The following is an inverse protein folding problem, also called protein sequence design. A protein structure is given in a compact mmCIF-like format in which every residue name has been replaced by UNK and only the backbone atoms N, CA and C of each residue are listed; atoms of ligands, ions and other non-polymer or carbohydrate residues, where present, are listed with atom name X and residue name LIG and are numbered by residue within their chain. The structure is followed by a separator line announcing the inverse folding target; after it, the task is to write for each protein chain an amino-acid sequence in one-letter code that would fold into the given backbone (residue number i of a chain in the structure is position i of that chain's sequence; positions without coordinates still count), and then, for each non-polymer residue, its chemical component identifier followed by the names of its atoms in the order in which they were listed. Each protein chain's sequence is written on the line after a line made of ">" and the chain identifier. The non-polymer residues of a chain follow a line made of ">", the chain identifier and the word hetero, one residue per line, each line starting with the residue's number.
data_IF_360669371224
#
_entry.id   IF_360669371224
#
_cell.length_a   1.000
_cell.length_b   1.000
_cell.length_c   1.000
_cell.angle_alpha   90.00
_cell.angle_beta   90.00
_cell.angle_gamma   90.00
#
_symmetry.space_group_name_H-M   'P 1'
#
loop_
_entity.id
_entity.type
_entity.pdbx_description
1 polymer ?
#
# COMPACT_ATOMS: atom_id res chain seq x y z
N UNK A 1 -0.30 17.99 -40.58
CA UNK A 1 0.86 19.00 -39.29
C UNK A 1 0.55 17.40 -37.82
N UNK A 2 -0.31 16.22 -37.82
CA UNK A 2 -0.01 15.75 -37.34
C UNK A 2 0.91 14.29 -36.74
N UNK A 3 1.28 14.16 -38.16
CA UNK A 3 2.33 13.02 -38.56
C UNK A 3 3.44 13.34 -38.45
N UNK A 4 3.99 14.01 -38.62
CA UNK A 4 5.40 14.59 -38.26
C UNK A 4 5.78 14.51 -36.45
N UNK A 5 5.14 15.46 -35.79
CA UNK A 5 5.47 15.56 -34.59
C UNK A 5 5.78 13.69 -33.84
N UNK A 6 5.09 12.31 -34.19
CA UNK A 6 5.49 11.73 -34.05
C UNK A 6 6.51 10.89 -33.93
N UNK A 7 7.39 11.16 -35.29
CA UNK A 7 8.22 10.30 -35.24
C UNK A 7 9.49 11.10 -35.19
N UNK A 8 9.67 12.13 -34.44
CA UNK A 8 10.88 13.04 -33.89
C UNK A 8 10.95 12.52 -32.54
N UNK A 9 9.30 12.10 -31.78
CA UNK A 9 9.59 11.57 -30.14
C UNK A 9 10.15 10.47 -30.31
N UNK A 10 9.80 9.58 -31.34
CA UNK A 10 10.57 8.21 -31.38
C UNK A 10 11.96 8.37 -31.48
N UNK A 11 12.74 8.81 -32.68
CA UNK A 11 14.21 9.29 -32.49
C UNK A 11 14.47 9.90 -31.80
N UNK A 12 14.32 10.85 -30.66
CA UNK A 12 14.98 11.41 -29.85
C UNK A 12 14.83 9.94 -28.11
N UNK A 13 14.07 9.39 -27.98
CA UNK A 13 14.01 8.48 -27.18
C UNK A 13 15.36 7.04 -27.50
N UNK A 14 15.53 6.41 -28.60
CA UNK A 14 16.49 6.06 -29.32
C UNK A 14 18.31 6.46 -29.04
N UNK A 15 17.62 7.91 -29.19
CA UNK A 15 19.21 8.83 -28.98
C UNK A 15 19.45 8.65 -27.56
N UNK A 16 18.96 8.81 -26.75
CA UNK A 16 18.81 8.36 -24.95
C UNK A 16 19.46 7.66 -24.47
N UNK A 17 18.70 6.28 -25.06
CA UNK A 17 19.28 5.26 -24.70
C UNK A 17 20.18 4.58 -24.98
N UNK A 18 20.85 4.89 -25.96
CA UNK A 18 22.46 4.50 -26.57
C UNK A 18 23.83 5.31 -25.72
N UNK A 19 23.01 6.17 -25.28
CA UNK A 19 24.11 6.92 -24.18
C UNK A 19 24.68 6.29 -22.70
N UNK A 20 23.16 5.51 -22.53
CA UNK A 20 23.24 4.92 -20.61
C UNK A 20 23.79 3.49 -20.83
N UNK A 21 24.47 2.93 -21.92
CA UNK A 21 24.89 1.78 -21.90
C UNK A 21 26.54 1.61 -22.22
N UNK A 22 26.79 2.60 -21.89
CA UNK A 22 28.67 2.93 -21.85
C UNK A 22 28.97 2.93 -20.36
N UNK A 23 28.43 2.27 -19.79
CA UNK A 23 29.34 2.48 -18.15
C UNK A 23 29.01 1.63 -16.88
N UNK A 24 28.28 0.54 -17.40
CA UNK A 24 28.71 -0.57 -16.62
C UNK A 24 29.93 -1.17 -16.86
N UNK A 25 31.28 -0.67 -15.58
CA UNK A 25 32.70 -1.29 -15.36
C UNK A 25 32.22 -2.23 -14.73
N UNK A 26 32.26 -3.69 -14.92
CA UNK A 26 32.51 -4.61 -14.69
C UNK A 26 33.64 -4.76 -13.17
N UNK A 27 33.28 -4.34 -12.15
CA UNK A 27 34.03 -4.72 -11.38
C UNK A 27 34.71 -6.26 -10.87
N UNK A 28 35.71 -6.90 -11.36
CA UNK A 28 36.24 -7.84 -10.96
C UNK A 28 36.80 -8.09 -10.02
N UNK A 29 36.52 -7.36 -8.82
CA UNK A 29 37.10 -7.87 -7.63
C UNK A 29 36.10 -8.09 -6.54
N UNK A 30 34.96 -9.06 -6.89
CA UNK A 30 33.70 -9.37 -6.11
C UNK A 30 34.19 -10.62 -5.77
N UNK A 31 34.98 -11.04 -4.26
CA UNK A 31 35.03 -12.01 -3.70
C UNK A 31 34.61 -12.80 -3.43
N UNK A 32 34.03 -13.67 -4.12
CA UNK A 32 32.96 -14.77 -3.72
C UNK A 32 33.27 -15.41 -2.04
N UNK A 33 34.41 -15.67 -1.87
CA UNK A 33 34.81 -16.44 -0.73
C UNK A 33 34.70 -15.73 0.86
N UNK A 34 33.79 -14.30 0.99
CA UNK A 34 34.13 -13.85 2.32
C UNK A 34 32.64 -14.28 2.94
N UNK A 35 32.13 -14.95 2.05
CA UNK A 35 30.23 -15.36 2.62
C UNK A 35 30.70 -16.94 3.95
N UNK A 36 31.55 -17.35 3.95
CA UNK A 36 31.66 -18.79 4.37
C UNK A 36 32.13 -18.60 5.80
N UNK A 37 31.95 -17.44 6.73
CA UNK A 37 32.22 -17.49 8.18
C UNK A 37 31.75 -16.78 9.03
N UNK A 38 30.12 -16.47 8.83
CA UNK A 38 29.63 -15.77 10.27
C UNK A 38 28.25 -16.94 10.98
N UNK A 39 29.09 -17.56 11.30
CA UNK A 39 28.33 -18.83 12.32
C UNK A 39 28.55 -18.32 13.03
N UNK A 40 27.58 -17.77 14.75
CA UNK A 40 27.51 -17.82 15.94
C UNK A 40 28.37 -16.34 16.41
N UNK A 41 27.47 -15.07 15.82
CA UNK A 41 27.54 -13.59 16.42
C UNK A 41 26.32 -13.18 16.57
N UNK A 42 25.84 -12.67 18.03
CA UNK A 42 24.56 -11.93 18.21
C UNK A 42 24.59 -10.98 17.06
N UNK A 43 23.60 -10.43 16.30
CA UNK A 43 23.16 -10.05 15.41
C UNK A 43 22.43 -8.99 16.49
N UNK A 44 23.46 -7.73 16.79
CA UNK A 44 22.68 -6.46 17.25
C UNK A 44 21.55 -5.45 16.02
N UNK A 45 20.18 -6.26 16.00
CA UNK A 45 19.69 -5.66 15.49
C UNK A 45 19.37 -3.97 16.23
N UNK A 46 19.89 -3.05 15.07
CA UNK A 46 19.60 -1.47 14.58
C UNK A 46 18.33 -1.56 15.49
N UNK A 47 18.10 -0.65 16.49
CA UNK A 47 16.98 -0.36 17.49
C UNK A 47 16.22 0.90 16.55
N UNK A 48 16.52 0.89 14.80
CA UNK A 48 15.54 1.88 14.82
C UNK A 48 14.79 1.07 13.28
N UNK A 49 14.33 -0.05 13.48
CA UNK A 49 13.60 -0.85 12.56
C UNK A 49 12.22 -0.16 13.04
N UNK A 50 11.45 0.25 12.00
CA UNK A 50 10.29 0.19 12.74
C UNK A 50 9.29 -0.69 13.27
N UNK A 51 8.90 -0.59 14.12
CA UNK A 51 8.00 -1.74 15.28
C UNK A 51 7.18 -2.17 14.18
N UNK A 52 7.51 -3.37 13.34
CA UNK A 52 6.67 -4.20 12.88
C UNK A 52 5.15 -4.42 13.99
N UNK A 53 3.84 -4.34 13.53
CA UNK A 53 3.36 -4.79 14.44
C UNK A 53 3.23 -6.29 14.54
N UNK A 54 3.06 -7.06 15.80
CA UNK A 54 3.58 -8.09 16.13
C UNK A 54 3.78 -9.10 15.31
N UNK A 55 4.27 -10.02 15.57
CA UNK A 55 4.34 -11.59 14.43
C UNK A 55 3.14 -12.47 14.07
N UNK A 56 2.26 -11.65 15.71
CA UNK A 56 1.07 -12.88 15.87
C UNK A 56 -0.12 -12.03 14.77
N UNK A 57 -1.16 -13.18 14.20
CA UNK A 57 -1.61 -12.55 13.23
C UNK A 57 -2.67 -13.56 13.55
N UNK A 58 -4.17 -13.24 12.52
CA UNK A 58 -5.36 -14.48 12.02
C UNK A 58 -5.95 -14.04 11.20
N UNK A 59 -6.29 -14.82 10.49
CA UNK A 59 -6.95 -14.51 9.30
C UNK A 59 -8.89 -14.55 9.42
N UNK A 60 -9.35 -13.40 8.90
CA UNK A 60 -10.91 -13.25 8.66
C UNK A 60 -11.63 -13.19 6.99
N UNK A 61 -12.11 -14.02 7.02
CA UNK A 61 -13.43 -13.49 5.54
C UNK A 61 -13.64 -12.50 5.46
N UNK A 62 -13.48 -11.51 5.04
CA UNK A 62 -14.48 -10.28 5.21
C UNK A 62 -15.04 -9.82 3.48
N UNK A 63 -16.26 -9.00 3.63
CA UNK A 63 -16.62 -8.87 2.40
C UNK A 63 -16.34 -7.09 2.35
N UNK A 64 -14.93 -6.78 1.33
CA UNK A 64 -14.15 -5.74 1.16
C UNK A 64 -15.05 -5.02 0.05
N UNK A 65 -15.54 -3.84 0.63
CA UNK A 65 -16.01 -2.53 -0.20
C UNK A 65 -14.76 -1.30 -0.50
N UNK A 66 -15.34 -0.61 -1.19
CA UNK A 66 -14.34 0.50 -1.35
C UNK A 66 -15.00 2.10 -1.44
N UNK A 67 -14.37 3.32 -1.00
CA UNK A 67 -15.03 4.72 -0.78
C UNK A 67 -13.74 5.72 -1.25
N UNK A 68 -14.23 7.08 -1.43
CA UNK A 68 -13.46 7.76 -1.89
C UNK A 68 -13.93 8.99 -0.85
N UNK A 69 -13.57 10.11 -1.00
CA UNK A 69 -13.62 11.11 0.35
C UNK A 69 -14.64 12.00 -0.64
N UNK A 70 -15.13 11.60 -1.52
CA UNK A 70 -16.10 12.45 -2.81
C UNK A 70 -17.69 12.47 -1.99
N UNK A 71 -18.40 13.29 -2.20
CA UNK A 71 -19.73 13.96 -1.55
C UNK A 71 -20.69 12.52 -2.14
N UNK A 72 -20.38 11.78 -3.50
CA UNK A 72 -20.95 10.56 -3.49
C UNK A 72 -20.95 9.03 -2.54
N UNK A 73 -19.35 9.30 -1.95
CA UNK A 73 -19.26 7.91 -1.20
C UNK A 73 -19.67 8.34 0.44
N UNK A 74 -19.43 10.12 0.67
CA UNK A 74 -19.43 10.37 1.89
C UNK A 74 -20.75 10.98 2.15
N UNK A 75 -20.97 11.75 1.50
CA UNK A 75 -22.35 12.54 1.49
C UNK A 75 -21.72 13.92 2.02
N UNK A 76 -22.70 13.96 3.54
CA UNK A 76 -22.05 15.44 4.44
C UNK A 76 -20.74 15.35 5.00
N UNK A 77 -20.33 13.87 5.10
CA UNK A 77 -18.82 13.82 5.64
C UNK A 77 -17.53 14.00 4.51
N UNK A 78 -17.97 14.02 3.43
CA UNK A 78 -16.93 14.76 2.29
C UNK A 78 -16.35 15.59 2.79
N UNK A 79 -15.08 15.99 4.19
CA UNK A 79 -14.81 16.54 4.42
C UNK A 79 -12.98 16.72 4.75
N UNK A 80 -12.88 14.91 4.19
CA UNK A 80 -11.21 14.85 4.23
C UNK A 80 -10.58 14.04 5.52
N UNK A 81 -12.00 14.18 6.60
CA UNK A 81 -11.57 13.75 7.88
C UNK A 81 -12.25 12.18 8.22
N UNK A 82 -11.26 11.57 8.57
CA UNK A 82 -11.87 10.42 9.31
C UNK A 82 -12.49 10.22 10.68
N UNK A 83 -13.28 9.38 10.99
CA UNK A 83 -13.63 9.02 12.38
C UNK A 83 -12.90 8.95 13.23
N UNK A 84 -11.91 8.67 13.27
CA UNK A 84 -10.37 9.23 14.04
C UNK A 84 -9.49 10.30 14.13
N UNK A 85 -10.41 11.15 13.56
CA UNK A 85 -9.85 12.77 13.46
C UNK A 85 -8.80 12.60 12.59
N UNK A 86 -8.41 11.46 11.87
CA UNK A 86 -7.36 11.70 11.15
C UNK A 86 -7.33 12.75 9.55
N UNK A 87 -6.66 13.48 9.20
CA UNK A 87 -6.63 13.88 8.20
C UNK A 87 -6.19 13.14 6.71
N UNK A 88 -6.99 12.88 5.87
CA UNK A 88 -6.92 12.40 4.70
C UNK A 88 -5.90 13.42 3.72
N UNK A 89 -4.52 12.48 3.49
CA UNK A 89 -3.56 13.12 2.06
C UNK A 89 -3.87 12.26 0.87
N UNK A 90 -3.41 12.69 0.10
CA UNK A 90 -3.37 11.84 -1.60
C UNK A 90 -2.43 11.13 -0.99
N UNK A 91 -2.83 9.77 -1.58
CA UNK A 91 -1.76 8.61 -1.55
C UNK A 91 -1.73 7.28 -0.36
N UNK A 92 -2.97 8.07 0.62
CA UNK A 92 -2.97 7.33 2.05
C UNK A 92 -3.91 5.79 1.73
N UNK A 93 -3.02 4.78 2.65
CA UNK A 93 -4.24 3.85 2.88
C UNK A 93 -4.39 3.87 4.18
N UNK A 94 -5.76 3.09 4.46
CA UNK A 94 -6.47 2.52 5.37
C UNK A 94 -7.44 2.30 5.05
N UNK A 95 -8.44 1.74 5.95
CA UNK A 95 -9.27 0.93 6.15
C UNK A 95 -10.39 1.49 7.17
N UNK A 96 -11.94 1.35 6.81
CA UNK A 96 -12.86 1.94 7.65
C UNK A 96 -13.44 0.21 8.31
N UNK A 97 -13.40 0.31 9.34
CA UNK A 97 -13.22 -1.39 10.19
C UNK A 97 -14.96 -1.32 10.70
N UNK A 98 -15.47 -2.45 11.37
CA UNK A 98 -16.62 -2.24 12.52
C UNK A 98 -15.57 -2.15 14.02
N UNK A 99 -16.48 -1.86 14.72
CA UNK A 99 -16.06 -1.10 16.26
C UNK A 99 -15.44 -2.00 16.98
N UNK A 100 -15.67 -3.00 16.77
CA UNK A 100 -14.88 -4.53 17.34
C UNK A 100 -13.13 -4.34 16.89
N UNK A 101 -12.97 -3.93 16.11
CA UNK A 101 -11.42 -3.42 15.79
C UNK A 101 -11.37 -1.67 16.18
N UNK A 102 -10.40 -1.62 17.05
CA UNK A 102 -9.87 -0.42 17.31
C UNK A 102 -8.79 0.47 16.39
N UNK A 103 -9.20 1.72 16.54
CA UNK A 103 -8.34 2.49 15.51
C UNK A 103 -6.59 2.05 16.23
N UNK A 104 -6.30 2.29 14.59
CA UNK A 104 -4.92 1.41 15.00
C UNK A 104 -4.15 0.07 14.64
N UNK A 105 -5.81 -0.37 14.86
CA UNK A 105 -5.40 -2.17 14.43
C UNK A 105 -4.95 -2.06 12.72
N UNK A 106 -4.05 -3.28 12.79
CA UNK A 106 -3.40 -3.30 11.51
C UNK A 106 -3.77 -4.37 10.89
N UNK A 107 -4.62 -4.07 9.69
CA UNK A 107 -4.79 -5.29 8.57
C UNK A 107 -4.24 -5.07 7.22
N UNK A 108 -3.80 -6.42 6.88
CA UNK A 108 -2.77 -6.97 5.50
C UNK A 108 -4.79 -7.15 4.36
N UNK A 109 -4.88 -6.86 3.54
CA UNK A 109 -5.76 -6.73 2.40
C UNK A 109 -5.42 -7.03 1.43
N UNK A 110 -5.41 -8.66 0.96
CA UNK A 110 -5.38 -8.65 -0.59
C UNK A 110 -5.24 -7.67 -1.54
N UNK A 111 -4.35 -7.35 -2.19
CA UNK A 111 -4.66 -6.83 -3.55
C UNK A 111 -4.60 -4.77 -3.23
N UNK A 112 -4.65 -4.66 -2.02
CA UNK A 112 -5.03 -3.70 -1.80
C UNK A 112 -3.95 -2.56 -0.66
N UNK A 113 -3.12 -1.66 -0.78
CA UNK A 113 -2.18 -0.90 -0.09
C UNK A 113 -1.01 -2.21 -0.64
N UNK A 114 -0.38 -2.17 -2.14
CA UNK A 114 0.02 -2.98 -2.54
C UNK A 114 0.92 -4.34 -1.78
N UNK A 115 -0.46 -4.71 -1.03
CA UNK A 115 -0.47 -6.09 -0.35
C UNK A 115 0.15 -5.84 1.17
N UNK A 116 0.67 -4.40 1.84
CA UNK A 116 1.42 -3.93 3.02
C UNK A 116 0.38 -3.43 3.96
N UNK A 117 0.49 -3.94 5.12
CA UNK A 117 -0.64 -3.82 6.09
C UNK A 117 -1.13 -2.27 6.64
N UNK A 118 -1.76 -2.06 6.21
CA UNK A 118 -2.86 -0.73 6.19
C UNK A 118 -3.84 -0.39 7.77
N UNK A 119 -3.92 0.64 8.58
CA UNK A 119 -4.25 1.10 9.72
C UNK A 119 -5.87 0.94 9.58
N UNK A 120 -6.45 0.82 10.42
CA UNK A 120 -7.97 1.02 11.07
C UNK A 120 -7.75 2.32 11.47
N UNK A 121 -8.30 3.14 10.65
CA UNK A 121 -9.31 4.49 10.44
C UNK A 121 -10.02 5.32 10.45
N UNK A 122 -11.07 4.62 10.15
CA UNK A 122 -12.44 4.92 9.51
C UNK A 122 -13.48 4.43 10.46
N UNK A 123 -14.56 4.69 10.21
CA UNK A 123 -15.69 3.98 10.44
C UNK A 123 -16.79 4.31 9.68
N UNK A 124 -17.78 3.54 9.42
CA UNK A 124 -19.02 3.99 8.22
C UNK A 124 -20.31 2.85 9.38
N UNK A 125 -21.30 3.70 8.88
CA UNK A 125 -22.74 3.46 9.81
C UNK A 125 -23.36 1.93 9.58
N UNK A 126 -22.81 1.91 8.43
CA UNK A 126 -23.72 0.25 7.52
C UNK A 126 -21.80 -0.88 7.67
N UNK A 127 -20.91 0.11 8.23
CA UNK A 127 -19.44 -1.28 8.13
C UNK A 127 -19.73 -1.81 9.56
N UNK A 128 -20.34 -2.93 9.56
CA UNK A 128 -20.39 -3.86 10.52
C UNK A 128 -20.08 -5.56 10.07
N UNK A 129 -19.65 -6.23 11.51
CA UNK A 129 -19.97 -7.74 11.28
C UNK A 129 -18.18 -8.21 10.30
N UNK A 130 -18.61 -8.77 8.97
CA UNK A 130 -17.35 -9.20 7.95
C UNK A 130 -17.32 -7.93 6.83
N UNK A 131 -17.57 -7.06 7.54
CA UNK A 131 -17.51 -5.97 6.75
C UNK A 131 -16.25 -5.14 6.49
N UNK A 132 -16.06 -4.27 5.77
CA UNK A 132 -14.73 -3.74 5.47
C UNK A 132 -14.68 -2.53 4.25
N UNK A 133 -14.07 -1.46 4.77
CA UNK A 133 -13.87 -0.57 3.49
C UNK A 133 -12.84 0.53 2.91
N UNK A 134 -12.34 0.18 2.52
CA UNK A 134 -10.41 0.47 2.31
C UNK A 134 -11.18 1.90 0.99
N UNK A 135 -9.94 2.56 1.82
CA UNK A 135 -10.20 3.97 1.37
C UNK A 135 -9.05 4.12 0.34
N UNK A 136 -10.01 5.16 -1.75
CA UNK A 136 -9.04 5.55 -2.41
C UNK A 136 -9.32 7.06 -2.52
N UNK A 137 -8.39 7.39 -3.21
CA UNK A 137 -8.09 9.02 -3.65
C UNK A 137 -9.41 8.99 -4.61
N UNK A 138 -9.41 8.50 -5.71
CA UNK A 138 -10.70 8.96 -6.82
C UNK A 138 -11.85 7.76 -6.27
N UNK A 139 -13.07 8.43 -6.68
CA UNK A 139 -13.96 7.67 -6.75
C UNK A 139 -14.12 6.66 -7.55
N UNK A 140 -13.36 7.06 -8.98
CA UNK A 140 -12.79 5.59 -10.45
C UNK A 140 -12.37 4.52 -9.96
N UNK A 141 -11.18 4.79 -8.66
CA UNK A 141 -10.57 3.40 -8.16
C UNK A 141 -11.40 2.81 -7.53
N UNK A 142 -11.81 3.11 -6.25
CA UNK A 142 -13.12 3.07 -5.57
C UNK A 142 -14.30 2.03 -6.50
N UNK A 143 -14.91 2.52 -7.58
CA UNK A 143 -15.76 1.75 -8.09
C UNK A 143 -14.66 0.44 -8.89
N UNK A 144 -13.76 0.48 -9.71
CA UNK A 144 -12.48 -0.05 -10.10
C UNK A 144 -12.61 -1.37 -8.84
N UNK A 145 -12.28 -0.89 -8.07
CA UNK A 145 -12.27 -1.63 -6.71
C UNK A 145 -13.48 -2.95 -6.87
N UNK A 146 -15.05 -2.41 -6.25
CA UNK A 146 -15.67 -2.56 -6.61
C UNK A 146 -16.55 -3.76 -5.02
N UNK A 147 -16.46 -4.93 -5.18
CA UNK A 147 -16.92 -5.62 -3.62
C UNK A 147 -16.01 -6.92 -4.28
N UNK A 148 -15.50 -7.50 -2.91
CA UNK A 148 -14.25 -8.71 -3.05
C UNK A 148 -14.52 -9.47 -1.75
N UNK A 149 -14.49 -10.96 -1.51
CA UNK A 149 -14.59 -11.73 -0.61
C UNK A 149 -13.25 -11.88 0.06
N UNK A 150 -12.52 -11.35 0.60
CA UNK A 150 -10.94 -11.94 0.76
C UNK A 150 -10.69 -12.42 2.29
N UNK A 151 -9.59 -13.05 2.21
CA UNK A 151 -9.22 -13.32 3.66
C UNK A 151 -8.37 -12.54 4.28
N UNK A 152 -8.53 -11.56 5.00
CA UNK A 152 -7.63 -10.69 5.55
C UNK A 152 -7.03 -10.85 6.78
N UNK A 153 -5.61 -10.66 6.71
CA UNK A 153 -4.79 -10.61 8.28
C UNK A 153 -5.02 -9.76 9.34
N UNK A 154 -5.12 -10.01 10.68
CA UNK A 154 -5.71 -9.06 11.29
C UNK A 154 -4.29 -9.35 12.66
N UNK A 155 -3.57 -8.49 12.23
CA UNK A 155 -2.64 -8.64 13.34
C UNK A 155 -2.20 -7.94 14.67
N UNK A 156 -2.24 -8.20 15.84
CA UNK A 156 -2.35 -8.09 17.18
C UNK A 156 -0.85 -8.22 17.61
N UNK A 157 -0.95 -7.45 19.07
CA UNK A 157 0.08 -7.60 19.59
C UNK A 157 0.43 -8.68 20.81
#
# INVERSE_FOLDING_TARGET
>A
MKTFYNEFCKAMYFLLLGVMLSSCLYDPTFNTNEFRSLESGSMVVPSNVPHMPGSNFYTHTFRVTAYCPCSKCCGKFADAVTASGYIIYYGDRFVAAPPEYDFGTVMMIPGYGESKPVPVRDRGGVIKADKLDVYFDSHQEALNWGVQYLDVKIYYD
#
